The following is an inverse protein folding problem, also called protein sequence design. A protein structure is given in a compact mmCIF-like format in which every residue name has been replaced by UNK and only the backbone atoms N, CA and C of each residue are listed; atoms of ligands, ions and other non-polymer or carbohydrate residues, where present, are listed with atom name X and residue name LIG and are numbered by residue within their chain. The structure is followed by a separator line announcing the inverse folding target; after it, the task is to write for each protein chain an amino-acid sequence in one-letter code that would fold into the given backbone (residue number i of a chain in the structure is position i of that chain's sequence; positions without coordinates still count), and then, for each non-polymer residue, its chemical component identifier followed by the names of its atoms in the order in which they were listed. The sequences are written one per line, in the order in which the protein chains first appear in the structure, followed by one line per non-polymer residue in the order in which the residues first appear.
data_IF_194275137218
#
_entry.id   IF_194275137218
#
_cell.length_a   1.000
_cell.length_b   1.000
_cell.length_c   1.000
_cell.angle_alpha   90.00
_cell.angle_beta   90.00
_cell.angle_gamma   90.00
#
_symmetry.space_group_name_H-M   'P 1'
#
loop_
_entity.id
_entity.type
_entity.pdbx_description
1 polymer ?
#
# COMPACT_ATOMS: atom_id res chain seq x y z
N UNK A 1 -5.39 -17.04 6.69
CA UNK A 1 -4.91 -16.20 7.84
C UNK A 1 -5.81 -15.13 8.29
N UNK A 2 -6.31 -15.08 8.77
CA UNK A 2 -7.17 -13.83 9.17
C UNK A 2 -6.29 -12.79 9.68
N UNK A 3 -6.25 -11.81 8.80
CA UNK A 3 -5.15 -10.93 9.04
C UNK A 3 -6.75 -9.61 9.78
N UNK A 4 -6.47 -9.99 11.30
CA UNK A 4 -7.11 -8.37 12.05
C UNK A 4 -6.75 -7.12 11.41
N UNK A 5 -7.79 -6.53 10.39
CA UNK A 5 -7.56 -4.94 10.58
C UNK A 5 -7.56 -4.00 11.58
N UNK A 6 -7.18 -3.19 11.63
CA UNK A 6 -7.26 -2.05 12.60
C UNK A 6 -8.29 -0.93 11.97
N UNK A 7 -9.06 -1.01 13.25
CA UNK A 7 -9.98 0.40 13.76
C UNK A 7 -10.03 1.47 12.84
N UNK A 8 -8.96 1.65 12.41
CA UNK A 8 -8.56 3.42 12.38
C UNK A 8 -7.05 3.16 12.17
N UNK A 9 -6.67 4.25 10.83
CA UNK A 9 -5.47 4.65 10.36
C UNK A 9 -5.66 6.34 10.08
N UNK A 10 -4.28 6.85 10.71
CA UNK A 10 -3.95 8.37 9.99
C UNK A 10 -4.32 8.18 7.94
N UNK A 11 -3.64 6.75 7.49
CA UNK A 11 -3.67 7.33 6.16
C UNK A 11 -3.86 5.78 5.45
N UNK A 12 -4.85 5.41 4.47
CA UNK A 12 -4.76 4.27 4.15
C UNK A 12 -4.85 4.43 2.09
N UNK A 13 -3.60 3.77 1.53
CA UNK A 13 -3.42 3.65 0.56
C UNK A 13 -4.39 2.50 0.01
N UNK A 14 -4.80 2.68 -1.45
CA UNK A 14 -5.62 1.77 -1.95
C UNK A 14 -5.02 1.27 -3.35
N UNK A 15 -4.40 0.34 -3.41
CA UNK A 15 -3.71 0.01 -4.59
C UNK A 15 -2.49 -0.53 -4.56
N UNK A 16 -1.96 -1.83 -4.60
CA UNK A 16 -0.45 -2.27 -4.25
C UNK A 16 0.51 -2.62 -5.85
N UNK A 17 0.21 -1.42 -6.54
CA UNK A 17 0.75 -1.08 -7.99
C UNK A 17 2.32 -0.05 -7.51
N UNK A 18 2.92 0.39 -8.36
CA UNK A 18 4.18 1.18 -7.90
C UNK A 18 3.89 2.14 -7.49
N UNK A 19 3.08 2.93 -7.73
CA UNK A 19 2.43 4.49 -7.49
C UNK A 19 1.95 4.10 -5.77
N UNK A 20 1.42 3.51 -5.54
CA UNK A 20 0.67 3.27 -4.36
C UNK A 20 1.90 2.42 -3.36
N UNK A 21 2.72 1.72 -3.81
CA UNK A 21 4.17 1.27 -2.70
C UNK A 21 5.16 2.04 -2.97
N UNK A 22 5.37 3.42 -3.80
CA UNK A 22 6.60 4.17 -3.93
C UNK A 22 5.47 5.57 -2.71
N UNK A 23 4.12 6.10 -2.94
CA UNK A 23 3.67 6.77 -1.44
C UNK A 23 3.92 6.23 -0.49
N UNK A 24 3.61 4.85 0.00
CA UNK A 24 3.68 4.18 0.98
C UNK A 24 5.08 4.35 1.83
N UNK A 25 6.13 4.13 0.82
CA UNK A 25 7.87 3.99 1.01
C UNK A 25 7.99 5.34 1.41
N UNK A 26 7.32 6.46 0.98
CA UNK A 26 7.91 7.81 0.57
C UNK A 26 7.57 8.50 2.42
N UNK A 27 6.45 8.60 2.68
CA UNK A 27 5.74 8.23 3.68
C UNK A 27 6.07 7.70 5.16
N UNK A 28 6.79 6.37 5.21
CA UNK A 28 7.34 5.68 5.85
C UNK A 28 8.49 6.40 5.85
N UNK A 29 9.40 6.88 4.89
CA UNK A 29 10.82 7.72 4.95
C UNK A 29 10.72 8.97 5.48
N UNK A 30 9.45 9.32 5.47
CA UNK A 30 9.40 10.77 5.88
C UNK A 30 8.71 10.70 7.61
N UNK A 31 8.26 9.99 7.66
CA UNK A 31 8.20 9.80 9.95
C UNK A 31 6.51 9.24 9.62
N UNK A 32 6.16 9.36 8.90
CA UNK A 32 4.22 8.72 9.00
C UNK A 32 4.22 7.08 9.00
N UNK A 33 4.26 6.42 10.17
CA UNK A 33 4.29 5.24 10.60
C UNK A 33 2.85 4.45 10.99
N UNK A 34 1.97 5.37 10.40
CA UNK A 34 0.60 5.21 10.53
C UNK A 34 -0.10 5.22 9.31
N UNK A 35 -0.01 3.92 8.36
CA UNK A 35 0.07 3.96 7.18
C UNK A 35 -0.09 2.94 7.05
N UNK A 36 -1.73 2.01 6.38
CA UNK A 36 -1.96 1.10 5.79
C UNK A 36 -2.08 1.06 4.63
N UNK A 37 -1.03 -0.37 3.56
CA UNK A 37 -1.90 -0.67 1.81
C UNK A 37 -2.77 -1.64 1.91
N UNK A 38 -3.85 -1.02 1.52
CA UNK A 38 -4.39 -2.49 0.85
C UNK A 38 -4.49 -2.64 -0.77
N UNK A 39 -4.21 -4.13 -0.99
CA UNK A 39 -4.38 -4.48 -2.54
C UNK A 39 -5.38 -5.86 -2.77
N UNK A 40 -6.10 -5.74 -3.59
CA UNK A 40 -7.32 -6.65 -4.08
C UNK A 40 -6.68 -7.92 -4.02
N UNK A 41 -5.01 -8.04 -5.05
CA UNK A 41 -4.58 -9.60 -5.34
C UNK A 41 -2.83 -9.42 -4.79
N UNK A 42 -2.31 -9.68 -5.13
CA UNK A 42 -0.94 -9.47 -4.96
C UNK A 42 -0.52 -7.76 -5.69
N UNK A 43 0.60 -7.70 -4.75
CA UNK A 43 1.35 -6.44 -5.45
C UNK A 43 1.60 -6.59 -6.55
N UNK A 44 2.00 -5.29 -7.23
CA UNK A 44 2.37 -5.39 -8.35
C UNK A 44 1.32 -5.98 -9.93
N UNK A 45 0.32 -6.75 -8.99
CA UNK A 45 -0.54 -7.38 -10.31
C UNK A 45 -1.28 -6.23 -11.02
N UNK A 46 -1.88 -5.27 -11.33
CA UNK A 46 -2.22 -4.29 -12.34
C UNK A 46 -1.17 -4.06 -13.13
N UNK A 47 -1.46 -2.80 -13.63
CA UNK A 47 -0.38 -2.10 -14.85
C UNK A 47 0.95 -2.51 -14.65
N UNK A 48 1.38 -2.38 -13.40
CA UNK A 48 2.99 -2.38 -13.16
C UNK A 48 3.60 -3.68 -13.33
N UNK A 49 2.76 -4.85 -13.53
CA UNK A 49 3.64 -5.87 -13.81
C UNK A 49 3.77 -6.16 -15.48
N UNK A 50 3.18 -5.08 -16.47
CA UNK A 50 3.08 -5.51 -17.66
C UNK A 50 3.79 -3.83 -18.47
N UNK A 51 4.31 -3.30 -17.73
CA UNK A 51 4.60 -1.56 -17.50
C UNK A 51 6.29 -2.48 -18.65
N UNK A 52 6.50 -1.90 -19.62
CA UNK A 52 7.78 -1.81 -20.47
C UNK A 52 8.91 -0.70 -19.61
#
# INVERSE_FOLDING_TARGET
MSTKLPKQSKIVIIGGGIMGCSTAYHLLKNGCRDVILLERKKLTSGTTWHSA
#
